data_IF_969501779209
#
_entry.id   IF_969501779209
#
_cell.length_a   1.000
_cell.length_b   1.000
_cell.length_c   1.000
_cell.angle_alpha   90.00
_cell.angle_beta   90.00
_cell.angle_gamma   90.00
#
_symmetry.space_group_name_H-M   'P 1'
#
loop_
_entity.id
_entity.type
_entity.pdbx_description
1 polymer ?
#
# COMPACT_ATOMS: atom_id res chain seq x y z
N UNK A 1 -6.57 -5.39 21.79
CA UNK A 1 -6.58 -3.87 21.29
C UNK A 1 -5.89 -3.68 20.04
N UNK A 2 -6.21 -3.74 19.24
CA UNK A 2 -5.71 -4.11 17.65
C UNK A 2 -4.96 -2.44 17.79
N UNK A 3 -3.30 -2.19 17.73
CA UNK A 3 -2.73 -1.00 17.68
C UNK A 3 -2.52 -0.98 16.20
N UNK A 4 -3.27 -0.01 15.75
CA UNK A 4 -3.17 0.62 14.57
C UNK A 4 -1.75 1.33 14.09
N UNK A 5 -0.65 0.72 13.34
CA UNK A 5 0.18 0.96 12.93
C UNK A 5 -0.36 1.83 12.00
N UNK A 6 0.16 3.26 12.17
CA UNK A 6 0.43 4.11 11.02
C UNK A 6 1.30 3.96 10.52
N UNK A 7 1.61 3.60 8.98
CA UNK A 7 3.04 3.45 8.30
C UNK A 7 3.25 5.14 8.22
N UNK A 8 4.50 4.95 8.49
CA UNK A 8 4.95 6.24 8.13
C UNK A 8 5.41 6.66 7.22
N UNK A 9 5.00 7.74 6.85
CA UNK A 9 5.04 8.52 5.36
C UNK A 9 6.51 7.67 4.29
N UNK A 10 6.18 7.42 3.68
CA UNK A 10 7.09 7.11 2.52
C UNK A 10 7.01 8.31 1.79
N UNK A 11 7.47 9.02 2.00
CA UNK A 11 7.38 10.63 1.77
C UNK A 11 9.26 10.88 1.18
N UNK A 12 9.02 10.49 0.40
CA UNK A 12 10.61 10.87 -0.21
C UNK A 12 10.72 11.08 -1.48
N UNK A 13 9.71 11.33 -2.18
CA UNK A 13 9.64 11.20 -4.09
C UNK A 13 8.99 13.04 -4.13
N UNK A 14 8.44 13.15 -3.74
CA UNK A 14 7.68 15.09 -3.96
C UNK A 14 8.20 15.56 -3.13
N UNK A 15 8.74 16.80 -2.79
CA UNK A 15 8.89 17.87 -2.11
C UNK A 15 9.01 19.03 -2.98
N UNK A 16 7.81 20.11 -3.66
CA UNK A 16 8.14 21.22 -4.19
C UNK A 16 6.81 21.85 -3.96
N UNK A 17 6.21 22.16 -3.75
CA UNK A 17 4.71 23.50 -3.59
C UNK A 17 5.08 24.01 -2.23
N UNK A 18 5.04 25.35 -1.65
CA UNK A 18 4.71 26.54 -1.05
C UNK A 18 3.57 26.27 -0.61
N UNK A 19 3.04 26.16 0.99
CA UNK A 19 1.52 26.74 1.86
C UNK A 19 1.43 27.99 1.70
N UNK A 20 -0.14 28.48 2.15
CA UNK A 20 -0.54 29.64 2.59
C UNK A 20 -0.65 29.66 3.42
N UNK A 21 -0.81 30.65 4.19
CA UNK A 21 -1.52 30.94 5.85
C UNK A 21 -3.05 30.47 6.24
N UNK A 22 -3.58 29.50 6.99
CA UNK A 22 -4.56 29.39 7.21
C UNK A 22 -5.23 30.88 7.94
N UNK A 23 -6.55 30.92 8.17
CA UNK A 23 -6.79 31.61 9.08
C UNK A 23 -8.17 30.70 10.00
N UNK A 24 -8.75 31.00 11.24
CA UNK A 24 -9.08 30.22 12.21
C UNK A 24 -10.70 30.03 12.37
N UNK A 25 -11.04 29.40 13.27
CA UNK A 25 -12.50 29.24 14.15
C UNK A 25 -13.26 28.52 13.47
N UNK A 26 -14.33 27.56 14.31
CA UNK A 26 -14.74 27.57 15.41
C UNK A 26 -15.90 26.61 15.58
N UNK A 27 -16.28 26.64 17.17
CA UNK A 27 -17.32 26.25 17.81
C UNK A 27 -17.76 24.65 17.41
N UNK A 28 -18.42 23.98 18.71
CA UNK A 28 -19.02 23.04 18.70
C UNK A 28 -20.52 23.40 19.22
N UNK A 29 -21.71 22.95 19.46
CA UNK A 29 -22.62 22.58 20.48
C UNK A 29 -23.33 21.10 20.39
N UNK A 30 -23.38 21.05 22.07
CA UNK A 30 -23.81 19.90 22.63
C UNK A 30 -25.43 19.76 22.05
N UNK A 31 -25.38 17.93 22.08
CA UNK A 31 -26.75 17.92 21.81
C UNK A 31 -26.92 16.76 22.39
N UNK A 32 -28.24 17.02 23.36
CA UNK A 32 -28.76 16.18 24.49
C UNK A 32 -29.34 15.23 24.59
N UNK A 33 -29.01 14.35 25.47
CA UNK A 33 -29.80 12.56 25.72
C UNK A 33 -31.10 12.91 26.00
N UNK A 34 -31.67 12.17 25.32
CA UNK A 34 -33.19 11.74 25.90
C UNK A 34 -33.20 10.00 26.46
N UNK A 35 -34.31 10.02 27.20
CA UNK A 35 -33.93 8.49 27.34
C UNK A 35 -34.93 7.35 27.14
N UNK A 36 -34.39 6.27 27.22
CA UNK A 36 -35.23 4.58 27.10
C UNK A 36 -36.59 4.53 27.50
N UNK A 37 -37.28 4.13 27.16
CA UNK A 37 -38.30 3.63 27.93
C UNK A 37 -38.41 1.84 28.32
N UNK A 38 -37.97 1.46 29.58
CA UNK A 38 -37.73 -0.30 30.27
C UNK A 38 -39.37 -1.03 30.22
N UNK A 39 -39.09 -1.90 30.11
CA UNK A 39 -40.23 -3.55 30.52
C UNK A 39 -41.28 -3.84 29.97
N UNK A 40 -41.09 -5.07 29.43
CA UNK A 40 -42.34 -5.78 30.00
C UNK A 40 -41.67 -7.03 29.82
N UNK A 41 -41.35 -8.22 30.76
CA UNK A 41 -41.04 -9.42 30.86
C UNK A 41 -42.17 -10.55 31.01
N UNK A 42 -42.40 -11.56 30.02
CA UNK A 42 -43.18 -12.63 30.68
C UNK A 42 -43.10 -13.68 29.29
N UNK A 43 -42.80 -14.40 29.14
CA UNK A 43 -42.44 -16.04 30.04
C UNK A 43 -42.92 -17.40 29.51
N UNK A 44 -42.56 -18.60 29.78
CA UNK A 44 -42.68 -19.59 29.42
C UNK A 44 -42.14 -20.61 28.20
N UNK A 45 -41.11 -21.14 28.47
CA UNK A 45 -41.07 -22.48 28.09
C UNK A 45 -41.71 -23.26 28.54
N UNK A 46 -42.43 -24.80 27.49
CA UNK A 46 -41.71 -25.86 27.94
C UNK A 46 -41.14 -27.23 27.01
N UNK A 47 -40.48 -28.41 27.37
CA UNK A 47 -40.54 -29.47 26.88
C UNK A 47 -39.89 -29.58 25.58
N UNK A 48 -38.98 -30.68 26.15
CA UNK A 48 -38.29 -31.67 25.51
C UNK A 48 -38.80 -32.89 25.16
N UNK A 49 -38.37 -33.26 24.06
CA UNK A 49 -38.34 -34.35 23.36
C UNK A 49 -37.40 -35.47 22.70
N UNK A 50 -37.16 -36.60 23.57
CA UNK A 50 -35.80 -37.41 23.08
C UNK A 50 -35.83 -37.82 22.43
N UNK A 51 -34.84 -38.45 21.63
CA UNK A 51 -34.80 -39.26 19.96
C UNK A 51 -33.06 -39.40 19.89
N UNK A 52 -32.53 -40.16 19.95
CA UNK A 52 -31.29 -40.74 20.09
C UNK A 52 -30.81 -41.46 18.48
N UNK A 53 -29.97 -41.89 18.09
CA UNK A 53 -29.39 -41.27 17.07
C UNK A 53 -29.55 -42.48 15.72
N UNK A 54 -29.67 -41.56 14.59
CA UNK A 54 -29.11 -42.82 13.34
C UNK A 54 -28.11 -42.10 12.48
N UNK A 55 -27.25 -42.48 12.56
CA UNK A 55 -25.59 -42.20 11.99
C UNK A 55 -25.94 -42.05 10.46
N UNK A 56 -25.59 -40.81 9.87
CA UNK A 56 -25.45 -40.49 8.66
C UNK A 56 -24.16 -40.23 8.16
N UNK A 57 -23.28 -40.86 8.39
CA UNK A 57 -21.82 -40.14 8.03
C UNK A 57 -21.30 -40.01 6.58
N UNK A 58 -21.56 -38.38 6.61
CA UNK A 58 -21.22 -37.86 5.85
C UNK A 58 -20.45 -36.75 5.72
N UNK A 59 -19.30 -37.89 4.91
CA UNK A 59 -17.66 -38.00 4.95
C UNK A 59 -17.95 -36.35 4.24
N UNK A 60 -17.71 -35.39 4.80
CA UNK A 60 -17.48 -33.88 4.09
C UNK A 60 -16.01 -34.05 3.33
N UNK A 61 -15.36 -34.18 2.28
CA UNK A 61 -14.20 -33.89 2.00
C UNK A 61 -13.75 -32.98 2.57
N UNK A 62 -12.95 -33.23 3.28
CA UNK A 62 -12.14 -31.79 4.15
C UNK A 62 -10.45 -32.08 2.70
N UNK A 63 -11.46 -30.58 2.32
CA UNK A 63 -11.00 -30.27 1.21
C UNK A 63 -9.53 -29.89 2.24
N UNK A 64 -8.61 -30.37 2.06
CA UNK A 64 -6.70 -30.35 2.34
C UNK A 64 -7.16 -28.80 2.43
N UNK A 65 -6.89 -28.21 3.65
CA UNK A 65 -5.91 -26.25 3.65
C UNK A 65 -5.07 -27.00 2.67
N UNK A 66 -5.15 -26.55 1.37
CA UNK A 66 -3.97 -26.25 0.70
C UNK A 66 -3.12 -25.54 1.56
N UNK A 67 -2.06 -25.83 1.95
CA UNK A 67 -1.22 -24.90 1.86
C UNK A 67 -0.57 -24.00 0.90
N UNK A 68 -1.44 -23.02 0.43
CA UNK A 68 -1.59 -22.24 -0.25
C UNK A 68 -0.53 -20.95 -0.24
N UNK A 69 1.02 -21.62 -0.79
CA UNK A 69 2.15 -21.06 -0.69
C UNK A 69 1.47 -19.56 -0.74
N UNK A 70 2.15 -18.58 0.40
CA UNK A 70 1.72 -17.19 0.02
C UNK A 70 2.87 -16.58 -0.89
N UNK A 71 2.14 -15.66 -1.49
CA UNK A 71 2.96 -15.14 -2.50
C UNK A 71 4.38 -14.72 -1.89
N UNK A 72 5.97 -14.86 -2.71
CA UNK A 72 6.81 -14.63 -2.52
C UNK A 72 7.19 -13.13 -2.76
N UNK A 73 7.23 -12.24 -1.93
CA UNK A 73 7.40 -11.22 -2.15
C UNK A 73 9.21 -10.85 -2.49
N UNK A 74 9.95 -11.27 -2.80
CA UNK A 74 11.38 -11.34 -2.91
C UNK A 74 12.27 -9.98 -3.46
N UNK A 75 11.42 -9.17 -4.37
CA UNK A 75 11.83 -7.39 -4.70
C UNK A 75 10.91 -7.93 -6.12
N UNK A 76 11.29 -7.18 -7.74
CA UNK A 76 10.57 -6.43 -8.37
C UNK A 76 11.35 -7.47 -9.16
N UNK A 77 10.88 -7.84 -10.40
CA UNK A 77 11.49 -9.13 -11.44
C UNK A 77 12.55 -9.17 -11.06
N UNK A 78 13.58 -9.24 -11.78
CA UNK A 78 15.19 -10.08 -11.59
C UNK A 78 16.06 -9.27 -10.22
N UNK A 79 15.37 -8.23 -10.08
CA UNK A 79 16.12 -7.46 -8.39
C UNK A 79 15.36 -7.81 -7.39
N UNK A 80 16.41 -8.47 -6.71
CA UNK A 80 16.25 -8.89 -4.95
C UNK A 80 16.31 -8.24 -4.26
N UNK A 81 15.67 -8.24 -3.06
CA UNK A 81 15.90 -7.58 -1.75
C UNK A 81 17.31 -7.71 -1.15
N UNK A 82 18.26 -6.86 -0.88
CA UNK A 82 19.84 -7.75 -0.40
C UNK A 82 20.41 -7.47 -1.39
N UNK A 83 20.24 -7.35 -2.96
CA UNK A 83 21.30 -6.99 -3.88
C UNK A 83 21.80 -5.54 -3.67
N UNK A 84 23.16 -5.68 -4.42
CA UNK A 84 24.05 -4.58 -4.20
C UNK A 84 23.99 -3.67 -5.99
N UNK A 85 23.97 -2.55 -5.47
CA UNK A 85 24.08 -1.74 -6.81
C UNK A 85 24.09 -2.29 -8.31
N UNK A 86 25.28 -2.58 -7.79
CA UNK A 86 25.87 -3.49 -9.53
C UNK A 86 25.28 -4.25 -9.68
N UNK A 87 24.02 -5.51 -9.23
CA UNK A 87 23.17 -6.84 -9.68
C UNK A 87 22.35 -6.01 -9.75
N UNK A 88 21.84 -4.95 -9.22
CA UNK A 88 20.32 -4.16 -9.77
C UNK A 88 20.31 -3.29 -10.86
N UNK A 89 21.85 -2.74 -11.12
CA UNK A 89 21.98 -1.97 -12.34
C UNK A 89 21.78 -3.13 -13.19
N UNK A 90 22.30 -3.95 -13.03
CA UNK A 90 22.57 -5.43 -14.03
C UNK A 90 21.22 -5.87 -14.27
N UNK A 91 20.15 -5.98 -13.47
CA UNK A 91 19.16 -6.18 -13.39
C UNK A 91 18.12 -5.19 -14.25
N UNK A 92 18.24 -3.79 -14.08
CA UNK A 92 17.47 -3.24 -15.07
C UNK A 92 17.89 -3.18 -16.30
N UNK A 93 19.17 -3.50 -16.55
CA UNK A 93 19.57 -3.72 -18.07
C UNK A 93 18.78 -4.65 -18.72
N UNK A 94 19.59 -5.88 -18.05
CA UNK A 94 18.25 -7.35 -18.12
C UNK A 94 16.48 -7.13 -18.32
N UNK A 95 16.04 -6.43 -17.97
CA UNK A 95 14.79 -6.57 -17.42
C UNK A 95 13.90 -5.13 -18.68
N UNK A 96 14.83 -4.64 -19.07
CA UNK A 96 13.86 -3.20 -19.65
C UNK A 96 15.11 -2.40 -20.48
N UNK A 97 15.95 -3.63 -20.50
CA UNK A 97 17.23 -3.46 -21.87
C UNK A 97 17.87 -1.99 -21.59
N UNK A 98 17.83 -1.35 -20.21
CA UNK A 98 18.46 -0.02 -20.23
C UNK A 98 19.62 0.25 -20.51
N UNK A 99 20.16 1.14 -20.21
CA UNK A 99 21.65 1.99 -21.22
C UNK A 99 22.35 2.29 -19.87
N UNK A 100 23.04 2.02 -19.62
CA UNK A 100 23.93 2.26 -18.52
C UNK A 100 23.69 3.69 -18.09
N UNK A 101 23.74 4.41 -19.16
CA UNK A 101 23.64 6.31 -18.81
C UNK A 101 22.12 6.98 -18.53
N UNK A 102 21.05 5.70 -19.08
CA UNK A 102 19.66 6.25 -18.62
C UNK A 102 19.57 5.79 -17.17
N UNK A 103 20.37 5.25 -16.46
CA UNK A 103 20.13 5.01 -15.33
C UNK A 103 20.47 5.83 -14.11
N UNK A 104 20.11 6.65 -13.25
CA UNK A 104 20.62 8.11 -12.71
C UNK A 104 20.36 7.40 -11.32
N UNK A 105 21.53 7.96 -10.64
CA UNK A 105 21.68 7.82 -9.19
C UNK A 105 21.18 9.09 -8.23
N UNK A 106 20.26 8.48 -7.23
CA UNK A 106 20.34 9.76 -6.50
C UNK A 106 20.13 9.80 -4.56
N UNK A 107 20.74 10.60 -3.99
CA UNK A 107 20.74 10.68 -2.24
C UNK A 107 19.67 10.90 -1.88
N UNK A 108 18.93 10.60 -0.65
CA UNK A 108 18.78 10.94 -0.23
C UNK A 108 19.09 11.61 1.79
N UNK A 109 19.36 12.54 1.08
CA UNK A 109 20.21 12.98 2.55
C UNK A 109 19.52 12.74 4.13
N UNK A 110 18.17 12.92 4.29
CA UNK A 110 17.30 12.83 5.30
C UNK A 110 17.46 11.51 5.75
N UNK A 111 17.46 10.66 4.60
CA UNK A 111 17.18 9.04 5.34
C UNK A 111 18.55 8.05 5.02
N UNK A 112 19.75 9.34 4.30
CA UNK A 112 20.92 8.85 4.38
C UNK A 112 20.95 7.21 3.13
N UNK A 113 20.13 7.17 2.59
CA UNK A 113 19.80 6.24 1.83
C UNK A 113 20.21 6.73 0.28
N UNK A 114 20.29 5.70 -0.29
CA UNK A 114 20.80 5.49 -2.11
C UNK A 114 20.11 5.15 -3.23
N UNK A 115 19.67 6.03 -4.16
CA UNK A 115 18.57 5.09 -5.16
C UNK A 115 19.60 5.47 -6.67
N UNK A 116 18.80 4.48 -7.33
CA UNK A 116 19.11 4.33 -8.09
C UNK A 116 17.44 4.49 -9.46
N UNK A 117 17.77 5.61 -10.24
CA UNK A 117 16.21 5.97 -11.15
C UNK A 117 16.57 5.24 -12.07
N UNK A 118 15.11 4.83 -13.07
CA UNK A 118 15.09 4.56 -14.54
C UNK A 118 13.85 5.05 -14.84
N UNK A 119 13.44 5.40 -16.34
CA UNK A 119 12.20 6.48 -16.48
C UNK A 119 11.53 4.80 -17.82
N UNK A 120 10.81 4.00 -17.65
CA UNK A 120 10.55 2.84 -18.24
C UNK A 120 9.03 3.28 -18.73
N UNK A 121 8.68 3.06 -20.07
CA UNK A 121 7.65 3.45 -20.62
C UNK A 121 6.91 1.94 -20.93
N UNK A 122 6.11 1.81 -20.64
CA UNK A 122 4.82 0.80 -21.08
C UNK A 122 5.11 -0.17 -19.78
N UNK A 123 5.97 0.29 -18.75
CA UNK A 123 5.85 -0.72 -17.06
C UNK A 123 4.47 -1.41 -16.96
N UNK A 124 3.42 -1.01 -16.94
CA UNK A 124 2.23 -1.36 -17.19
C UNK A 124 2.12 -1.40 -18.88
N UNK A 125 1.07 -2.26 -19.12
CA UNK A 125 0.83 -2.24 -20.41
C UNK A 125 -0.03 -1.34 -20.67
N UNK A 126 0.06 -0.93 -21.70
CA UNK A 126 -0.98 0.88 -21.90
C UNK A 126 -0.94 2.15 -20.45
N UNK A 127 -0.12 1.53 -19.82
CA UNK A 127 -0.11 2.52 -18.51
C UNK A 127 0.41 3.75 -18.58
N UNK A 128 0.95 4.55 -19.68
CA UNK A 128 1.99 5.41 -19.92
C UNK A 128 3.10 5.29 -19.24
N UNK A 129 4.12 6.31 -19.10
CA UNK A 129 6.06 6.25 -18.61
C UNK A 129 6.01 6.12 -17.18
N UNK A 130 6.47 5.40 -16.52
CA UNK A 130 6.69 5.59 -15.37
C UNK A 130 8.27 5.57 -14.44
N UNK A 131 8.17 6.12 -13.53
CA UNK A 131 9.65 6.00 -12.98
C UNK A 131 9.74 4.91 -12.45
N UNK A 132 10.65 4.04 -12.55
CA UNK A 132 11.51 3.23 -11.27
C UNK A 132 12.64 3.86 -10.20
N UNK A 133 12.23 3.83 -8.78
CA UNK A 133 13.49 3.80 -7.87
C UNK A 133 14.03 2.59 -7.15
N UNK A 134 15.15 2.54 -7.13
CA UNK A 134 15.25 0.78 -6.52
C UNK A 134 16.36 1.72 -5.44
N UNK A 135 15.75 1.30 -4.18
CA UNK A 135 16.52 2.39 -3.06
C UNK A 135 16.98 1.01 -2.19
N UNK A 136 18.21 1.81 -1.69
CA UNK A 136 19.24 0.93 -1.35
C UNK A 136 19.24 1.71 0.53
N UNK A 137 19.58 0.51 1.12
CA UNK A 137 19.49 0.83 2.42
C UNK A 137 20.88 1.58 3.55
N UNK A 138 20.64 2.54 4.50
CA UNK A 138 21.70 3.24 5.12
C UNK A 138 22.96 2.62 5.84
N UNK A 139 22.54 1.28 6.31
CA UNK A 139 23.36 0.66 6.67
C UNK A 139 24.10 -0.55 5.81
N UNK A 140 23.06 -1.12 5.47
CA UNK A 140 23.20 -2.59 4.78
C UNK A 140 23.45 -2.22 3.42
N UNK A 141 23.47 -1.13 3.08
CA UNK A 141 23.80 -0.42 1.39
C UNK A 141 23.09 -1.94 0.45
N UNK A 142 22.08 -2.11 0.69
CA UNK A 142 21.50 -2.93 -0.05
C UNK A 142 20.26 -2.78 -0.66
N UNK A 143 19.72 -3.42 -1.72
CA UNK A 143 18.09 -2.95 -1.82
C UNK A 143 17.59 -3.43 -0.92
N UNK A 144 16.49 -2.24 -0.18
CA UNK A 144 15.27 -2.50 0.24
C UNK A 144 14.30 -2.13 -0.40
N UNK A 145 13.82 -1.53 -1.38
CA UNK A 145 12.90 -1.10 -1.45
C UNK A 145 12.66 -0.67 -3.55
N UNK A 146 11.64 -1.39 -3.62
CA UNK A 146 11.32 -0.78 -5.23
C UNK A 146 9.84 0.05 -5.32
N UNK A 147 9.70 1.28 -5.90
CA UNK A 147 9.16 2.29 -6.19
C UNK A 147 8.89 2.07 -7.38
N UNK A 148 7.59 2.56 -8.04
CA UNK A 148 7.11 3.30 -9.60
C UNK A 148 5.99 4.00 -8.90
N UNK A 149 6.48 4.99 -9.87
CA UNK A 149 5.26 6.31 -10.14
C UNK A 149 4.96 6.68 -11.02
N UNK A 150 3.59 7.06 -11.52
CA UNK A 150 2.65 7.20 -12.95
C UNK A 150 2.74 8.84 -11.97
N UNK A 151 2.48 9.89 -13.23
CA UNK A 151 2.02 11.04 -12.49
C UNK A 151 2.65 11.97 -14.04
N UNK A 152 1.66 13.15 -14.15
CA UNK A 152 2.09 13.98 -15.28
C UNK A 152 3.70 14.66 -15.32
N UNK A 153 4.39 14.15 -14.10
CA UNK A 153 6.00 14.35 -14.05
C UNK A 153 6.45 13.27 -14.59
N UNK A 154 6.22 12.12 -15.11
CA UNK A 154 6.43 11.13 -15.50
C UNK A 154 6.09 11.27 -16.90
N UNK A 155 4.94 11.23 -17.51
CA UNK A 155 4.60 11.57 -18.54
C UNK A 155 3.38 12.61 -18.54
N UNK A 156 3.56 13.50 -19.65
CA UNK A 156 3.22 14.44 -19.99
C UNK A 156 1.76 14.34 -20.49
N UNK A 157 0.70 13.32 -21.25
CA UNK A 157 0.07 12.78 -21.46
C UNK A 157 -0.57 12.00 -20.16
N UNK A 158 -0.17 11.89 -18.80
CA UNK A 158 -1.00 11.22 -17.45
C UNK A 158 -2.43 11.74 -17.37
N UNK A 159 -3.27 11.19 -17.39
CA UNK A 159 -4.67 11.61 -17.20
C UNK A 159 -5.33 11.43 -15.21
N UNK A 160 -5.78 11.87 -14.89
CA UNK A 160 -6.38 11.62 -13.32
C UNK A 160 -7.67 10.42 -13.97
N UNK A 161 -8.02 9.73 -15.26
CA UNK A 161 -8.76 9.02 -15.78
C UNK A 161 -7.76 7.40 -15.98
N UNK A 162 -6.76 7.84 -16.40
CA UNK A 162 -5.68 7.03 -16.57
C UNK A 162 -5.23 6.02 -15.64
N UNK A 163 -4.80 7.03 -14.62
CA UNK A 163 -4.68 6.83 -13.27
C UNK A 163 -5.04 6.04 -12.63
N UNK A 164 -6.35 6.15 -12.66
CA UNK A 164 -7.30 5.37 -11.47
C UNK A 164 -7.60 3.93 -12.15
N UNK A 165 -8.11 4.25 -13.65
CA UNK A 165 -7.54 2.84 -14.23
C UNK A 165 -6.47 2.12 -14.22
N UNK A 166 -5.74 2.70 -14.17
CA UNK A 166 -3.85 1.65 -13.94
C UNK A 166 -4.01 1.15 -12.22
N UNK A 167 -4.05 2.43 -11.46
CA UNK A 167 -4.39 1.25 -10.21
C UNK A 167 -5.91 0.25 -10.08
N UNK A 168 -6.76 0.58 -10.73
CA UNK A 168 -7.34 -1.03 -10.79
C UNK A 168 -7.20 -1.82 -11.37
N UNK A 169 -6.46 -1.65 -12.24
CA UNK A 169 -5.84 -3.26 -13.07
C UNK A 169 -4.52 -3.52 -12.16
N UNK A 170 -4.19 -3.09 -11.44
CA UNK A 170 -3.03 -3.34 -10.37
C UNK A 170 -3.53 -4.09 -9.86
N UNK A 171 -4.66 -3.55 -8.66
CA UNK A 171 -5.42 -4.12 -7.59
C UNK A 171 -5.85 -5.26 -7.91
N UNK A 172 -6.50 -5.47 -9.05
CA UNK A 172 -7.08 -6.87 -9.47
C UNK A 172 -5.88 -7.84 -9.60
N UNK A 173 -4.88 -7.33 -10.17
CA UNK A 173 -3.45 -8.14 -10.27
C UNK A 173 -3.33 -9.00 -8.95
N UNK A 174 -2.86 -7.47 -8.45
CA UNK A 174 -2.55 -8.50 -6.91
C UNK A 174 -3.43 -9.10 -6.08
N UNK A 175 -4.85 -8.37 -5.97
CA UNK A 175 -5.61 -9.86 -5.12
C UNK A 175 -5.70 -11.16 -5.64
N UNK A 176 -5.15 -11.46 -7.03
CA UNK A 176 -4.99 -12.61 -7.93
C UNK A 176 -3.96 -13.60 -7.14
N UNK A 177 -3.06 -13.16 -6.57
CA UNK A 177 -1.62 -13.34 -6.14
C UNK A 177 -0.94 -14.12 -4.87
N UNK A 178 -2.49 -14.22 -4.14
CA UNK A 178 -2.31 -15.04 -2.96
C UNK A 178 -1.19 -14.75 -1.57
N UNK A 179 -1.51 -13.37 -1.53
CA UNK A 179 -0.48 -12.71 -0.14
C UNK A 179 -1.84 -12.93 1.10
N UNK A 180 -0.62 -12.91 2.27
CA UNK A 180 -1.18 -13.28 3.67
C UNK A 180 -2.40 -12.54 3.75
N UNK A 181 -3.82 -13.48 3.70
CA UNK A 181 -4.94 -13.09 3.96
C UNK A 181 -5.19 -11.93 4.92
N UNK A 182 -4.98 -12.07 6.43
CA UNK A 182 -4.90 -10.88 7.20
C UNK A 182 -3.81 -9.66 7.22
N UNK A 183 -3.51 -9.44 5.87
CA UNK A 183 -2.43 -8.37 5.81
C UNK A 183 -3.09 -7.66 4.91
N UNK A 184 -3.89 -8.04 3.96
CA UNK A 184 -4.64 -7.32 3.01
C UNK A 184 -5.51 -5.88 3.24
N UNK A 185 -5.08 -5.13 2.87
CA UNK A 185 -6.06 -3.89 3.49
C UNK A 185 -6.37 -3.26 1.63
N UNK A 186 -7.65 -2.55 1.76
CA UNK A 186 -7.81 -2.29 -0.06
C UNK A 186 -9.32 -1.13 0.65
N UNK A 187 -9.18 0.11 -0.33
CA UNK A 187 -9.56 1.25 -0.40
C UNK A 187 -9.97 2.03 0.71
N UNK A 188 -8.69 2.15 1.51
CA UNK A 188 -8.83 2.80 2.71
C UNK A 188 -7.91 4.50 2.38
N UNK A 189 -8.52 5.28 3.42
CA UNK A 189 -8.39 6.59 2.77
C UNK A 189 -7.23 6.70 3.69
N UNK A 190 -6.16 8.15 3.12
CA UNK A 190 -5.04 8.54 3.84
C UNK A 190 -5.23 9.90 3.22
N UNK A 191 -4.02 10.31 4.68
CA UNK A 191 -4.04 11.73 3.81
C UNK A 191 -3.31 11.91 2.00
N UNK A 192 -3.61 12.37 1.41
CA UNK A 192 -3.66 13.02 0.08
C UNK A 192 -3.87 11.67 -0.75
N UNK A 193 -4.68 11.05 -0.07
CA UNK A 193 -5.19 9.69 -1.21
C UNK A 193 -5.44 8.33 -0.66
N UNK A 194 -5.80 7.50 -0.91
CA UNK A 194 -6.22 6.23 -0.77
C UNK A 194 -5.48 5.27 -1.12
N UNK A 195 -5.17 3.91 -0.21
CA UNK A 195 -4.90 3.04 -0.53
C UNK A 195 -5.51 1.72 -0.86
N UNK A 196 -5.39 1.81 -2.25
CA UNK A 196 -5.86 0.62 -3.44
C UNK A 196 -5.68 -0.32 -2.89
N UNK A 197 -4.61 -1.08 -2.23
CA UNK A 197 -3.77 -2.28 -1.96
C UNK A 197 -2.91 -2.25 -1.16
N UNK A 198 -2.98 -3.35 -0.35
CA UNK A 198 -1.69 -3.47 0.31
C UNK A 198 -2.03 -4.82 0.49
N UNK A 199 -0.90 -5.87 0.96
CA UNK A 199 -0.66 -7.02 1.08
C UNK A 199 1.15 -7.51 1.32
N UNK A 200 1.16 -8.27 2.11
CA UNK A 200 2.27 -8.86 2.34
C UNK A 200 2.15 -10.32 2.75
N UNK A 201 3.61 -10.60 2.24
CA UNK A 201 4.19 -12.40 2.71
C UNK A 201 4.17 -13.16 3.88
N UNK A 202 4.44 -13.82 3.63
CA UNK A 202 5.30 -14.89 5.24
C UNK A 202 5.91 -14.36 6.13
N UNK A 203 7.31 -13.43 5.22
CA UNK A 203 8.27 -12.99 5.79
C UNK A 203 8.25 -10.90 6.20
N UNK A 204 6.32 -10.73 6.21
CA UNK A 204 6.30 -9.60 6.34
C UNK A 204 6.90 -8.71 5.35
N UNK A 205 7.38 -8.94 4.09
CA UNK A 205 7.63 -7.97 3.02
C UNK A 205 6.13 -7.70 2.88
N UNK A 206 5.96 -6.59 1.70
CA UNK A 206 4.68 -5.92 1.57
C UNK A 206 4.90 -5.34 -0.26
N UNK A 207 3.89 -5.85 -0.90
CA UNK A 207 2.99 -4.29 -1.66
C UNK A 207 2.27 -3.78 -1.54
N UNK A 208 2.44 -2.26 -2.01
CA UNK A 208 1.43 -1.33 -1.35
C UNK A 208 1.39 -0.16 -2.46
N UNK A 209 -0.11 0.02 -2.86
CA UNK A 209 -0.39 0.52 -3.81
C UNK A 209 -1.18 1.35 -3.27
N UNK A 210 -0.66 3.08 -3.71
CA UNK A 210 -0.99 4.38 -3.35
C UNK A 210 -1.77 5.09 -4.35
N UNK A 211 -2.96 5.10 -4.24
CA UNK A 211 -3.79 6.59 -5.19
C UNK A 211 -3.65 8.10 -4.64
N UNK A 212 -2.77 8.88 -4.77
CA UNK A 212 -2.80 10.32 -4.20
C UNK A 212 -3.32 11.17 -5.14
N UNK A 213 -3.52 12.14 -5.15
CA UNK A 213 -4.45 13.39 -5.58
C UNK A 213 -4.87 14.23 -4.94
N UNK A 214 -6.03 15.28 -5.23
CA UNK A 214 -6.70 16.60 -4.45
C UNK A 214 -7.95 15.67 -4.10
N UNK A 215 -8.40 16.29 -2.75
CA UNK A 215 -9.84 15.98 -2.66
C UNK A 215 -10.77 17.35 -2.60
N UNK A 216 -11.49 17.50 -3.27
CA UNK A 216 -12.64 18.50 -3.13
C UNK A 216 -14.11 18.08 -2.53
N UNK A 217 -14.44 18.51 -1.89
CA UNK A 217 -16.00 18.80 -1.08
C UNK A 217 -17.02 18.92 -2.64
N UNK A 218 -17.73 18.01 -2.94
CA UNK A 218 -18.92 18.72 -3.83
C UNK A 218 -19.64 19.43 -2.79
N UNK A 219 -20.97 19.49 -3.30
CA UNK A 219 -22.12 20.01 -2.53
C UNK A 219 -22.83 19.52 -1.72
N UNK A 220 -22.70 17.98 -1.93
CA UNK A 220 -23.73 17.11 -0.49
C UNK A 220 -22.94 16.26 0.42
N UNK A 221 -21.51 17.49 0.45
CA UNK A 221 -20.56 16.98 1.56
C UNK A 221 -19.76 15.69 0.81
N UNK A 222 -20.01 15.16 -0.34
CA UNK A 222 -19.23 14.17 -0.80
C UNK A 222 -17.54 14.59 -1.08
N UNK A 223 -16.78 13.82 -0.46
CA UNK A 223 -15.41 14.16 -0.96
C UNK A 223 -14.82 13.04 -2.09
N UNK A 224 -14.75 13.80 -3.14
CA UNK A 224 -14.12 13.35 -4.41
C UNK A 224 -13.08 13.33 -4.56
N UNK A 225 -11.72 12.60 -5.22
CA UNK A 225 -10.43 12.33 -5.22
C UNK A 225 -10.18 12.76 -6.58
N UNK A 226 -9.52 13.99 -7.04
CA UNK A 226 -9.15 13.83 -8.49
C UNK A 226 -7.65 13.05 -8.19
N UNK A 227 -7.21 12.42 -8.60
CA UNK A 227 -5.90 11.56 -9.16
C UNK A 227 -4.70 11.99 -9.70
N UNK A 228 -3.56 12.45 -8.89
CA UNK A 228 -2.56 13.70 -9.81
C UNK A 228 -1.32 12.11 -9.67
N UNK A 229 -1.07 11.35 -8.67
CA UNK A 229 0.29 10.58 -8.95
C UNK A 229 -0.56 8.72 -8.40
N UNK A 230 0.00 8.29 -9.21
CA UNK A 230 -0.14 6.48 -8.96
C UNK A 230 1.14 6.14 -8.35
N UNK A 231 1.28 5.01 -7.59
CA UNK A 231 3.04 5.15 -6.50
C UNK A 231 3.05 3.16 -6.20
N UNK A 232 3.39 2.64 -6.48
CA UNK A 232 3.36 1.27 -6.45
C UNK A 232 4.71 0.95 -5.71
N UNK A 233 4.87 0.64 -4.43
CA UNK A 233 5.81 -0.22 -3.63
C UNK A 233 6.12 -1.69 -3.60
N UNK A 234 7.39 -1.84 -3.63
CA UNK A 234 7.99 -3.23 -3.32
C UNK A 234 8.70 -3.27 -1.69
N UNK A 235 8.53 -3.53 -0.48
CA UNK A 235 8.95 -2.98 -0.05
C UNK A 235 9.73 -4.41 1.39
N UNK A 236 10.95 -4.59 1.67
CA UNK A 236 11.58 -5.09 2.41
C UNK A 236 11.27 -5.56 3.58
N UNK A 237 11.07 -4.33 4.52
CA UNK A 237 10.38 -4.43 5.55
C UNK A 237 9.93 -2.95 6.45
N UNK A 238 8.90 -3.11 6.19
CA UNK A 238 8.03 -1.58 6.16
C UNK A 238 7.83 -1.22 7.78
N UNK A 239 7.99 -2.23 8.38
CA UNK A 239 8.44 -1.90 10.40
C UNK A 239 9.12 -1.25 10.52
N UNK A 240 10.31 -1.87 10.04
CA UNK A 240 11.88 -1.27 10.48
C UNK A 240 12.48 -1.22 8.75
N UNK A 241 12.73 0.00 8.39
CA UNK A 241 13.46 0.26 7.35
C UNK A 241 14.90 0.69 7.59
N UNK A 242 15.48 0.25 6.74
CA UNK A 242 16.87 0.25 7.16
C UNK A 242 17.45 2.17 6.34
N UNK A 243 16.96 2.76 7.31
CA UNK A 243 16.57 4.19 7.18
C UNK A 243 17.51 4.64 8.13
N UNK A 244 18.04 6.00 8.34
CA UNK A 244 18.79 6.77 9.16
C UNK A 244 17.23 7.28 10.37
N UNK A 245 17.30 7.30 11.57
CA UNK A 245 16.33 7.53 12.23
C UNK A 245 17.07 8.11 13.53
N UNK A 246 16.59 9.12 13.84
CA UNK A 246 17.31 10.00 15.07
C UNK A 246 16.66 9.42 16.09
N UNK A 247 17.89 8.83 17.08
CA UNK A 247 17.98 8.02 17.92
C UNK A 247 17.06 8.99 19.16
N UNK A 248 16.00 8.63 20.38
CA UNK A 248 15.32 9.28 21.18
C UNK A 248 16.62 10.19 22.14
N UNK A 249 16.35 10.92 22.50
CA UNK A 249 17.13 12.11 23.18
C UNK A 249 18.77 12.64 22.67
N UNK A 250 18.68 12.42 21.50
CA UNK A 250 19.75 13.14 20.45
C UNK A 250 19.22 14.58 20.30
N UNK A 251 18.68 15.14 20.28
CA UNK A 251 18.11 16.52 20.70
C UNK A 251 17.18 16.70 21.54
#
# INVERSE_FOLDING_TARGET
MRKIYLLPALVGLLTSVAAGPLAAQGVVPKQKAAPAPRAAAAGAAPAAAAGAPVAAATETPAAGADDKTTKAIDGFRSAKFGMNESDVRAAMTKDFSAKPDAIRAQDNASELTHSLLLSVPELLPNGGTAELSYVFGYKSKSLIQVGSVWSKGTDTAMTPEKLFSNANILRAHFMGEGFKPDSIAMNMPVAGGIVMFRGSDAKDRSVILLLQGTFENKENNQRVLTPTSLLLFYVADAKSPDIFKLPPGQF
#
